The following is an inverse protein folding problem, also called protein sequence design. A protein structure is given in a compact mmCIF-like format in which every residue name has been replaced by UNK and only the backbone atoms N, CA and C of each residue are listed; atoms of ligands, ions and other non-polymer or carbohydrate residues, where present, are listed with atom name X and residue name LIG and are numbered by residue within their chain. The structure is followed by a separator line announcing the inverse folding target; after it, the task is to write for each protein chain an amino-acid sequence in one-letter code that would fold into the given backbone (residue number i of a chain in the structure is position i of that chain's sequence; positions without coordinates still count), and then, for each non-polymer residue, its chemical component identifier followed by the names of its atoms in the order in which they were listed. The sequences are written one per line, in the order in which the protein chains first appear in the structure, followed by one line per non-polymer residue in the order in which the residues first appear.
data_IF_291113536180
#
_entry.id   IF_291113536180
#
_cell.length_a   1.000
_cell.length_b   1.000
_cell.length_c   1.000
_cell.angle_alpha   90.00
_cell.angle_beta   90.00
_cell.angle_gamma   90.00
#
_symmetry.space_group_name_H-M   'P 1'
#
loop_
_entity.id
_entity.type
_entity.pdbx_description
1 polymer ?
#
# COMPACT_ATOMS: atom_id res chain seq x y z
N UNK A 1 -31.81 -16.01 19.15
CA UNK A 1 -33.55 -16.45 18.79
C UNK A 1 -33.73 -17.73 18.33
N UNK A 2 -33.59 -18.54 18.84
CA UNK A 2 -33.34 -20.37 17.83
C UNK A 2 -34.53 -21.16 19.15
N UNK A 3 -35.34 -21.94 18.34
CA UNK A 3 -36.71 -22.25 18.74
C UNK A 3 -36.22 -23.74 19.24
N UNK A 4 -36.93 -24.67 20.48
CA UNK A 4 -36.54 -25.61 20.47
C UNK A 4 -38.13 -26.14 20.69
N UNK A 5 -39.08 -27.32 20.26
CA UNK A 5 -39.88 -27.78 19.59
C UNK A 5 -39.74 -29.13 20.22
N UNK A 6 -41.59 -29.65 20.82
CA UNK A 6 -41.74 -30.81 21.09
C UNK A 6 -41.52 -31.47 22.10
N UNK A 7 -41.78 -31.22 23.33
CA UNK A 7 -43.51 -32.19 23.61
C UNK A 7 -43.18 -33.47 24.03
N UNK A 8 -43.28 -34.45 25.41
CA UNK A 8 -43.93 -35.46 25.97
C UNK A 8 -44.92 -35.29 26.87
N UNK A 9 -46.20 -35.15 26.47
CA UNK A 9 -46.93 -35.52 27.66
C UNK A 9 -47.13 -36.69 27.88
N UNK A 10 -47.17 -37.24 29.05
CA UNK A 10 -48.08 -38.26 30.23
C UNK A 10 -48.00 -38.44 31.74
N UNK A 11 -49.75 -37.71 31.84
CA UNK A 11 -50.58 -38.28 32.72
C UNK A 11 -50.32 -39.77 33.26
N UNK A 12 -50.45 -40.26 34.26
CA UNK A 12 -51.37 -40.87 34.91
C UNK A 12 -51.67 -41.25 36.55
N UNK A 13 -52.84 -41.12 37.35
CA UNK A 13 -53.45 -41.88 38.50
C UNK A 13 -52.74 -41.86 39.90
N UNK A 14 -53.86 -41.62 40.42
CA UNK A 14 -53.69 -41.37 41.96
C UNK A 14 -53.91 -43.07 42.34
N UNK A 15 -54.09 -43.04 43.66
CA UNK A 15 -54.77 -43.94 44.88
C UNK A 15 -54.32 -45.17 44.81
N UNK A 16 -53.55 -46.05 46.28
CA UNK A 16 -54.12 -46.29 47.15
C UNK A 16 -53.25 -46.38 48.27
N UNK A 17 -54.30 -46.48 49.55
CA UNK A 17 -54.11 -46.39 50.62
C UNK A 17 -53.92 -48.10 51.69
N UNK A 18 -53.08 -48.26 52.76
CA UNK A 18 -53.16 -49.24 53.34
C UNK A 18 -52.06 -50.59 52.97
N UNK A 19 -50.99 -50.86 53.67
CA UNK A 19 -50.62 -50.74 55.44
C UNK A 19 -50.63 -52.12 55.54
N UNK A 20 -49.39 -52.32 56.32
CA UNK A 20 -48.84 -53.50 57.30
C UNK A 20 -47.70 -53.16 57.92
N UNK A 21 -47.24 -53.41 59.07
CA UNK A 21 -46.32 -52.91 60.19
C UNK A 21 -45.19 -53.65 60.08
N UNK A 22 -43.78 -53.36 59.78
CA UNK A 22 -42.62 -53.57 60.22
C UNK A 22 -41.41 -52.72 60.89
N UNK A 23 -41.46 -52.59 62.25
CA UNK A 23 -40.43 -52.25 63.27
C UNK A 23 -39.20 -52.18 62.45
N UNK A 24 -38.45 -51.55 62.16
CA UNK A 24 -36.93 -51.38 62.07
C UNK A 24 -35.96 -50.45 62.12
N UNK A 25 -34.88 -50.90 63.45
CA UNK A 25 -34.49 -49.22 64.22
C UNK A 25 -33.86 -48.09 63.63
N UNK A 26 -33.96 -47.15 63.97
CA UNK A 26 -32.85 -46.09 63.65
C UNK A 26 -31.89 -46.66 64.39
N UNK A 27 -30.42 -46.71 63.60
CA UNK A 27 -29.45 -46.41 63.27
C UNK A 27 -28.83 -45.18 62.69
N UNK A 28 -28.78 -44.14 64.20
CA UNK A 28 -28.16 -43.01 63.28
C UNK A 28 -26.91 -43.61 62.50
N UNK A 29 -26.46 -43.04 61.23
CA UNK A 29 -25.69 -42.99 60.65
C UNK A 29 -24.49 -42.31 60.84
N UNK A 30 -23.21 -42.00 61.37
CA UNK A 30 -22.36 -41.03 61.06
C UNK A 30 -22.37 -40.32 60.07
N UNK A 31 -22.50 -39.13 59.99
CA UNK A 31 -21.84 -38.16 58.66
C UNK A 31 -20.48 -38.07 58.30
N UNK A 32 -20.21 -39.01 57.61
CA UNK A 32 -18.78 -38.93 56.82
C UNK A 32 -19.19 -38.01 56.01
N UNK A 33 -17.53 -37.05 56.27
CA UNK A 33 -17.31 -35.71 55.89
C UNK A 33 -16.83 -36.33 53.96
N UNK A 34 -17.23 -35.76 53.00
CA UNK A 34 -17.06 -36.19 52.12
C UNK A 34 -15.70 -35.37 51.85
N UNK A 35 -14.17 -35.88 51.41
CA UNK A 35 -13.16 -35.69 51.10
C UNK A 35 -13.12 -34.40 49.56
N UNK A 36 -13.09 -33.41 50.28
CA UNK A 36 -13.35 -32.12 49.39
C UNK A 36 -11.61 -32.03 49.03
N UNK A 37 -11.67 -31.37 48.04
CA UNK A 37 -10.15 -31.38 47.20
C UNK A 37 -9.90 -29.89 47.62
N UNK A 38 -8.68 -29.37 48.25
CA UNK A 38 -8.64 -28.07 48.21
C UNK A 38 -7.87 -27.66 47.55
N UNK A 39 -7.49 -26.79 46.62
CA UNK A 39 -6.50 -26.47 45.85
C UNK A 39 -6.45 -25.34 46.65
N UNK A 40 -4.84 -25.02 46.84
CA UNK A 40 -4.39 -23.58 47.40
C UNK A 40 -3.96 -22.72 45.78
N UNK A 41 -4.89 -21.75 45.73
CA UNK A 41 -4.91 -21.02 44.64
C UNK A 41 -3.36 -19.84 44.67
N UNK A 42 -2.12 -19.87 44.26
CA UNK A 42 -1.18 -18.79 44.31
C UNK A 42 -1.55 -18.08 43.36
N UNK A 43 -1.69 -17.07 43.61
CA UNK A 43 -2.04 -15.80 42.47
C UNK A 43 -0.36 -15.72 42.31
N UNK A 44 -0.03 -16.10 41.11
CA UNK A 44 1.21 -15.13 39.95
C UNK A 44 0.61 -14.81 39.55
N UNK A 45 1.50 -13.42 38.79
CA UNK A 45 0.78 -12.85 38.10
C UNK A 45 2.13 -13.13 36.80
N UNK A 46 0.77 -13.07 35.77
CA UNK A 46 1.02 -13.43 34.29
C UNK A 46 0.96 -12.08 34.16
N UNK A 47 1.70 -11.47 33.20
CA UNK A 47 2.39 -10.87 32.12
C UNK A 47 1.12 -11.31 31.08
N UNK A 48 0.28 -10.31 31.30
CA UNK A 48 -0.74 -10.69 29.89
C UNK A 48 -0.19 -10.91 28.70
N UNK A 49 0.17 -11.30 27.58
CA UNK A 49 0.90 -11.63 26.17
C UNK A 49 -0.70 -11.57 25.35
N UNK A 50 -1.06 -10.09 24.74
CA UNK A 50 -2.07 -10.80 24.12
C UNK A 50 -1.13 -10.63 23.01
N UNK A 51 -1.28 -11.32 21.72
CA UNK A 51 -1.16 -11.49 20.48
C UNK A 51 -2.10 -11.19 19.40
N UNK A 52 -1.78 -9.99 18.51
CA UNK A 52 -2.67 -10.04 17.41
C UNK A 52 -1.52 -10.02 16.09
N UNK A 53 -2.26 -10.30 15.09
CA UNK A 53 -2.19 -11.00 13.71
C UNK A 53 -1.96 -9.62 13.02
N UNK A 54 -0.92 -9.57 12.60
CA UNK A 54 -0.08 -8.41 11.52
C UNK A 54 -0.05 -9.06 10.15
N UNK A 55 0.37 -8.28 9.13
CA UNK A 55 0.51 -8.54 7.93
C UNK A 55 1.67 -7.81 7.79
N UNK A 56 3.14 -8.32 7.25
CA UNK A 56 4.25 -7.80 6.70
C UNK A 56 3.69 -6.98 5.15
N UNK A 57 4.44 -5.80 5.14
CA UNK A 57 3.87 -4.92 3.99
C UNK A 57 5.41 -4.52 3.56
N UNK A 58 5.41 -3.97 2.39
CA UNK A 58 7.00 -3.32 1.88
C UNK A 58 6.46 -2.05 2.49
N UNK A 59 7.57 -1.30 2.93
CA UNK A 59 7.56 0.08 3.23
C UNK A 59 7.25 0.51 2.18
N UNK A 60 7.82 0.46 1.46
CA UNK A 60 8.00 1.60 -0.53
C UNK A 60 6.94 0.50 -1.39
N UNK A 61 5.38 0.93 -2.00
CA UNK A 61 5.22 0.55 -2.89
C UNK A 61 4.60 1.18 -3.70
N UNK A 62 4.73 1.22 -5.13
CA UNK A 62 4.18 2.40 -5.68
C UNK A 62 3.87 1.59 -7.21
N UNK A 63 2.77 1.76 -7.45
CA UNK A 63 2.09 1.99 -9.14
C UNK A 63 2.52 3.00 -9.85
N UNK A 64 3.28 2.42 -10.91
CA UNK A 64 3.79 2.85 -11.94
C UNK A 64 2.60 3.17 -13.24
N UNK A 65 2.38 4.05 -13.32
CA UNK A 65 1.07 4.24 -14.07
C UNK A 65 1.72 5.49 -15.64
N UNK A 66 1.06 5.14 -16.48
CA UNK A 66 1.30 5.85 -17.69
C UNK A 66 1.12 7.30 -17.66
N UNK A 67 1.86 8.53 -17.89
CA UNK A 67 1.48 9.72 -17.80
C UNK A 67 1.02 10.63 -19.24
N UNK A 68 1.30 9.63 -20.50
CA UNK A 68 1.19 9.98 -21.95
C UNK A 68 0.29 9.29 -22.54
N UNK A 69 -0.33 9.38 -23.25
CA UNK A 69 -0.93 9.01 -24.27
C UNK A 69 -0.24 7.91 -25.40
N UNK A 70 -0.18 6.88 -25.47
CA UNK A 70 0.95 5.91 -26.62
C UNK A 70 0.82 4.95 -26.87
N UNK A 71 1.35 3.80 -27.64
CA UNK A 71 1.69 2.23 -27.62
C UNK A 71 2.62 1.94 -26.65
N UNK A 72 2.42 0.91 -26.02
CA UNK A 72 3.80 0.62 -24.88
C UNK A 72 4.96 -0.27 -26.60
N UNK A 73 5.68 0.85 -26.47
CA UNK A 73 6.46 -0.21 -27.79
C UNK A 73 7.99 -0.88 -27.53
N UNK A 74 8.38 -0.77 -26.16
CA UNK A 74 9.03 -1.96 -25.69
C UNK A 74 9.29 -1.96 -23.80
N UNK A 75 8.90 -3.24 -23.34
CA UNK A 75 8.44 -3.68 -22.01
C UNK A 75 10.14 -4.26 -21.65
N UNK A 76 10.92 -3.67 -20.95
CA UNK A 76 12.71 -4.20 -20.63
C UNK A 76 12.80 -4.87 -19.38
N UNK A 77 11.52 -5.10 -18.80
CA UNK A 77 11.23 -5.57 -17.44
C UNK A 77 10.42 -6.50 -17.01
N UNK A 78 10.78 -7.62 -16.57
CA UNK A 78 9.69 -8.59 -15.85
C UNK A 78 9.57 -8.60 -14.58
N UNK A 79 8.36 -9.20 -14.09
CA UNK A 79 7.99 -10.26 -13.12
C UNK A 79 8.96 -10.57 -11.86
N UNK A 80 9.52 -9.84 -10.41
CA UNK A 80 10.34 -10.85 -9.80
C UNK A 80 11.47 -9.72 -10.29
N UNK A 81 12.18 -9.35 -10.97
CA UNK A 81 13.31 -8.57 -11.49
C UNK A 81 13.40 -7.47 -10.87
N UNK A 82 15.03 -7.30 -10.40
CA UNK A 82 15.62 -6.08 -9.60
C UNK A 82 15.55 -5.51 -10.28
N UNK A 83 15.22 -3.91 -9.99
CA UNK A 83 15.43 -2.56 -10.86
C UNK A 83 16.34 -1.30 -9.93
N UNK A 84 16.80 -0.60 -10.28
CA UNK A 84 17.38 0.61 -9.61
C UNK A 84 16.58 1.96 -9.87
N UNK A 85 16.73 3.00 -9.07
CA UNK A 85 16.30 4.07 -8.68
C UNK A 85 16.95 5.09 -10.52
N UNK A 86 16.10 5.04 -11.12
CA UNK A 86 16.21 5.91 -12.41
C UNK A 86 15.95 5.32 -13.65
N UNK A 87 16.37 3.38 -13.27
CA UNK A 87 15.81 2.71 -14.90
C UNK A 87 14.88 2.60 -15.81
N UNK A 88 15.16 2.42 -16.43
CA UNK A 88 14.35 3.08 -17.98
C UNK A 88 13.30 1.18 -17.97
N UNK A 89 11.91 1.24 -17.76
CA UNK A 89 11.13 0.39 -17.65
C UNK A 89 10.79 -0.05 -18.64
N UNK A 90 9.97 0.76 -19.44
CA UNK A 90 8.97 0.99 -20.23
C UNK A 90 9.01 2.40 -21.72
N UNK A 91 9.17 1.81 -22.80
CA UNK A 91 8.96 3.08 -23.90
C UNK A 91 7.71 2.76 -24.32
N UNK A 92 7.29 4.44 -24.51
CA UNK A 92 6.22 4.49 -25.24
C UNK A 92 6.29 5.12 -26.11
N UNK A 93 5.57 4.78 -27.43
CA UNK A 93 5.34 5.34 -28.67
C UNK A 93 4.87 6.75 -28.22
N UNK A 94 5.53 7.70 -28.53
CA UNK A 94 4.55 8.91 -28.52
C UNK A 94 5.27 10.11 -29.24
N UNK A 95 5.15 9.64 -31.14
CA UNK A 95 5.42 10.17 -31.95
C UNK A 95 4.69 11.76 -32.29
N UNK A 96 4.14 12.11 -31.68
CA UNK A 96 3.02 13.78 -31.25
C UNK A 96 3.54 14.29 -30.65
N UNK A 97 4.24 13.62 -29.60
CA UNK A 97 4.83 14.60 -28.50
C UNK A 97 5.90 14.60 -29.17
N UNK A 98 6.93 13.81 -29.40
CA UNK A 98 8.23 14.02 -29.96
C UNK A 98 8.03 14.78 -30.84
N UNK A 99 7.25 14.80 -31.96
CA UNK A 99 7.35 15.99 -33.04
C UNK A 99 6.59 17.25 -32.13
N UNK A 100 5.97 17.67 -31.36
CA UNK A 100 5.53 18.83 -30.68
C UNK A 100 6.88 19.49 -30.13
N UNK A 101 7.50 18.69 -29.23
CA UNK A 101 9.01 18.78 -28.68
C UNK A 101 10.11 19.25 -29.77
N UNK A 102 9.98 18.59 -31.09
CA UNK A 102 11.07 19.50 -32.30
C UNK A 102 10.40 20.57 -32.69
N UNK A 103 9.62 20.71 -32.65
CA UNK A 103 8.38 22.20 -33.06
C UNK A 103 9.09 23.08 -32.53
N UNK A 104 8.56 22.93 -30.96
CA UNK A 104 9.15 24.01 -29.58
C UNK A 104 10.81 24.75 -29.36
N UNK A 105 11.48 23.31 -29.77
CA UNK A 105 12.67 23.14 -29.54
C UNK A 105 13.55 24.43 -30.73
N UNK A 106 12.43 24.37 -32.55
CA UNK A 106 12.77 24.49 -33.69
C UNK A 106 12.40 26.42 -33.00
N UNK A 107 11.75 26.74 -33.01
CA UNK A 107 11.10 28.10 -32.09
C UNK A 107 12.14 28.61 -31.20
N UNK A 108 12.21 28.16 -30.16
CA UNK A 108 13.40 28.43 -29.43
C UNK A 108 14.42 29.33 -29.53
N UNK A 109 14.81 27.86 -30.79
CA UNK A 109 15.81 28.40 -31.43
C UNK A 109 16.15 29.44 -32.20
N UNK A 110 15.23 29.83 -33.13
CA UNK A 110 15.38 30.53 -33.53
C UNK A 110 15.05 32.38 -32.86
N UNK A 111 13.94 32.37 -31.59
CA UNK A 111 14.16 33.09 -31.02
C UNK A 111 15.46 33.41 -30.01
N UNK A 112 16.40 32.46 -29.62
CA UNK A 112 17.62 32.30 -29.05
C UNK A 112 18.12 33.31 -30.20
N UNK A 113 18.20 32.76 -31.51
CA UNK A 113 19.55 33.70 -32.60
C UNK A 113 19.16 34.73 -32.06
N UNK A 114 17.46 35.10 -32.23
CA UNK A 114 17.36 36.95 -32.47
C UNK A 114 17.57 37.83 -31.13
N UNK A 115 17.44 36.92 -30.47
CA UNK A 115 17.74 37.39 -29.03
C UNK A 115 19.56 37.72 -29.23
N UNK A 116 20.33 36.96 -29.75
CA UNK A 116 21.77 37.05 -29.87
C UNK A 116 21.57 38.49 -30.97
N UNK A 117 21.25 38.11 -32.01
CA UNK A 117 21.27 39.54 -32.87
C UNK A 117 20.58 40.89 -32.25
N UNK A 118 19.90 40.57 -31.01
CA UNK A 118 19.39 41.75 -30.71
C UNK A 118 20.41 42.49 -29.28
N UNK A 119 20.87 41.82 -29.23
CA UNK A 119 21.89 41.62 -28.11
C UNK A 119 23.47 42.80 -28.47
N UNK A 120 23.64 41.96 -29.73
CA UNK A 120 24.53 42.55 -30.56
C UNK A 120 23.95 43.85 -30.77
N UNK A 121 23.37 44.22 -32.00
CA UNK A 121 22.88 45.53 -32.20
C UNK A 121 22.54 46.65 -31.21
N UNK A 122 21.99 46.22 -29.54
CA UNK A 122 21.74 47.18 -28.37
C UNK A 122 23.92 47.24 -28.03
N UNK A 123 24.47 46.92 -28.29
CA UNK A 123 25.85 47.23 -27.77
C UNK A 123 26.29 47.87 -29.17
N UNK A 124 26.01 47.51 -29.88
CA UNK A 124 25.96 48.78 -30.81
C UNK A 124 25.61 49.84 -31.04
N UNK A 125 24.40 50.22 -30.19
CA UNK A 125 23.38 51.26 -29.61
C UNK A 125 22.87 51.46 -31.04
N UNK A 126 22.45 50.33 -31.88
CA UNK A 126 21.32 50.52 -33.16
C UNK A 126 20.21 50.27 -32.68
N UNK A 127 19.83 49.09 -31.81
CA UNK A 127 18.82 49.17 -31.39
C UNK A 127 18.32 49.60 -30.20
N UNK A 128 16.72 49.79 -29.61
CA UNK A 128 16.36 50.57 -28.56
C UNK A 128 16.25 49.43 -27.27
N UNK A 129 16.02 49.57 -25.80
CA UNK A 129 16.19 48.87 -24.74
C UNK A 129 14.80 48.18 -25.22
N UNK A 130 13.78 48.86 -25.59
CA UNK A 130 12.29 48.06 -25.54
C UNK A 130 12.40 46.83 -26.41
N UNK A 131 12.98 47.32 -27.67
CA UNK A 131 13.41 46.27 -28.61
C UNK A 131 14.04 44.70 -28.26
N UNK A 132 15.12 45.35 -27.41
CA UNK A 132 15.63 44.35 -26.89
C UNK A 132 14.66 43.24 -25.77
N UNK A 133 14.51 44.19 -25.15
CA UNK A 133 13.41 43.91 -23.92
C UNK A 133 12.13 42.68 -24.60
N UNK A 134 12.02 43.17 -25.45
CA UNK A 134 10.75 42.45 -26.25
C UNK A 134 11.31 41.26 -27.59
N UNK A 135 12.48 41.40 -27.53
CA UNK A 135 12.82 39.79 -27.64
C UNK A 135 13.69 39.00 -26.57
N UNK A 136 13.95 39.55 -25.80
CA UNK A 136 13.90 38.86 -24.80
C UNK A 136 13.01 38.17 -24.45
N UNK A 137 11.67 38.85 -24.15
CA UNK A 137 10.39 37.98 -23.52
C UNK A 137 10.03 37.09 -24.66
N UNK A 138 10.50 37.07 -25.82
CA UNK A 138 10.31 36.18 -26.91
C UNK A 138 10.77 34.97 -26.35
N UNK A 139 12.10 35.27 -26.71
CA UNK A 139 13.12 33.68 -26.17
C UNK A 139 12.55 32.76 -24.50
N UNK A 140 12.13 33.93 -23.77
CA UNK A 140 11.54 33.36 -22.17
C UNK A 140 10.49 32.44 -22.73
N UNK A 141 9.32 33.11 -23.91
CA UNK A 141 8.12 31.78 -23.92
C UNK A 141 8.64 30.79 -24.88
N UNK A 142 9.32 31.14 -25.60
CA UNK A 142 9.65 30.06 -26.16
C UNK A 142 10.62 28.62 -25.63
N UNK A 143 11.35 28.87 -24.94
CA UNK A 143 12.30 28.52 -24.14
C UNK A 143 11.18 27.66 -22.63
N UNK A 144 10.10 28.34 -22.05
CA UNK A 144 9.29 27.58 -21.55
C UNK A 144 8.24 26.69 -22.30
N UNK A 145 8.23 26.71 -23.52
CA UNK A 145 7.04 26.41 -24.09
C UNK A 145 8.42 24.88 -24.76
N UNK A 146 9.45 24.77 -24.97
CA UNK A 146 10.27 23.71 -25.31
C UNK A 146 10.72 23.17 -24.04
N UNK A 147 10.67 23.31 -22.48
CA UNK A 147 10.38 22.96 -21.33
C UNK A 147 9.78 21.95 -21.20
N UNK A 148 8.20 22.88 -21.49
CA UNK A 148 7.38 21.91 -21.27
C UNK A 148 6.72 20.64 -22.25
N UNK A 149 7.09 21.29 -23.61
CA UNK A 149 7.38 20.06 -24.50
C UNK A 149 8.23 19.07 -24.21
N UNK A 150 9.47 19.13 -23.84
CA UNK A 150 10.48 18.35 -23.22
C UNK A 150 9.94 17.20 -22.03
N UNK A 151 9.35 17.73 -20.70
CA UNK A 151 8.97 17.17 -20.00
C UNK A 151 7.68 16.22 -20.46
N UNK A 152 6.75 16.54 -21.36
CA UNK A 152 5.66 15.64 -21.99
C UNK A 152 6.51 14.54 -22.97
N UNK A 153 7.60 14.91 -23.30
CA UNK A 153 8.44 13.84 -24.08
C UNK A 153 9.11 13.16 -23.47
N UNK A 154 9.88 13.39 -22.15
CA UNK A 154 10.22 12.22 -21.14
C UNK A 154 9.33 11.30 -20.66
N UNK A 155 7.95 11.81 -20.19
CA UNK A 155 6.94 10.99 -20.00
C UNK A 155 6.95 9.90 -20.84
N UNK A 156 7.34 9.53 -22.24
CA UNK A 156 7.46 8.34 -22.94
C UNK A 156 8.54 7.60 -22.68
N UNK A 157 9.50 7.75 -21.65
CA UNK A 157 9.87 7.15 -21.20
C UNK A 157 9.95 6.74 -19.43
N UNK A 158 9.05 5.82 -19.18
CA UNK A 158 8.70 4.91 -17.95
C UNK A 158 10.13 4.63 -17.28
N UNK A 159 10.71 5.27 -16.23
CA UNK A 159 11.41 5.28 -15.25
C UNK A 159 11.43 4.50 -13.68
N UNK A 160 12.41 3.67 -12.94
CA UNK A 160 12.08 3.52 -11.36
C UNK A 160 12.04 4.86 -10.95
N UNK A 161 10.97 4.67 -9.96
CA UNK A 161 11.22 5.73 -8.79
C UNK A 161 12.30 5.60 -7.47
N UNK A 162 12.13 4.33 -7.60
CA UNK A 162 13.28 4.08 -6.21
C UNK A 162 13.90 2.45 -6.75
N UNK A 163 14.83 1.97 -6.01
CA UNK A 163 15.28 0.93 -6.44
C UNK A 163 14.57 -0.36 -6.05
N UNK A 164 13.91 -1.31 -6.15
CA UNK A 164 12.93 -2.45 -5.95
C UNK A 164 12.97 -3.21 -6.64
N UNK A 165 12.02 -4.49 -6.62
CA UNK A 165 11.48 -5.19 -7.17
C UNK A 165 10.57 -4.95 -8.32
N UNK A 166 10.04 -5.81 -9.07
CA UNK A 166 8.88 -5.66 -10.19
C UNK A 166 8.26 -6.61 -9.73
N UNK A 167 7.10 -6.62 -8.85
CA UNK A 167 5.67 -7.45 -8.18
C UNK A 167 4.91 -7.47 -9.30
N UNK A 168 4.36 -7.00 -10.37
CA UNK A 168 3.59 -7.13 -11.02
C UNK A 168 3.70 -6.44 -12.32
N UNK A 169 3.42 -6.82 -13.94
CA UNK A 169 2.91 -5.96 -14.93
C UNK A 169 1.58 -6.58 -15.17
N UNK A 170 0.97 -5.11 -14.84
CA UNK A 170 -0.29 -4.63 -15.81
C UNK A 170 -0.63 -4.13 -17.41
N UNK A 171 0.62 -4.18 -18.04
CA UNK A 171 0.49 -3.58 -19.37
C UNK A 171 1.32 -4.62 -20.34
N UNK A 172 1.13 -5.02 -21.23
CA UNK A 172 2.48 -5.38 -22.41
C UNK A 172 2.76 -4.76 -23.62
N UNK A 173 3.55 -5.32 -23.98
CA UNK A 173 4.36 -4.63 -25.21
C UNK A 173 3.39 -4.46 -26.52
N UNK A 174 2.64 -3.47 -26.94
CA UNK A 174 1.44 -3.31 -28.20
C UNK A 174 0.43 -2.90 -27.38
N UNK A 175 0.33 -2.74 -26.23
CA UNK A 175 -0.80 -2.35 -25.29
C UNK A 175 -1.00 -0.99 -25.25
N UNK A 176 -2.42 -0.12 -25.45
CA UNK A 176 -2.15 1.29 -25.37
C UNK A 176 -2.38 1.98 -23.93
N UNK A 177 -1.58 2.87 -23.42
CA UNK A 177 -1.19 3.31 -22.17
C UNK A 177 -1.72 4.61 -22.47
N UNK A 178 -2.47 4.89 -21.60
CA UNK A 178 -3.32 5.84 -21.28
C UNK A 178 -2.91 6.31 -19.89
N UNK A 179 -3.34 7.78 -20.00
CA UNK A 179 -2.72 8.83 -18.42
C UNK A 179 -3.67 8.00 -17.54
N UNK A 180 -3.12 8.03 -16.13
CA UNK A 180 -3.30 7.18 -15.24
C UNK A 180 -3.78 5.70 -15.57
N UNK A 181 -3.41 4.96 -16.47
CA UNK A 181 -3.94 3.15 -16.18
C UNK A 181 -2.09 2.78 -15.87
N UNK A 182 -2.35 1.83 -15.16
CA UNK A 182 -1.19 1.21 -14.60
C UNK A 182 -0.44 0.52 -15.70
N UNK A 183 0.69 0.69 -15.38
CA UNK A 183 1.57 -0.57 -16.25
C UNK A 183 2.61 -1.50 -15.76
N UNK A 184 2.99 -0.77 -14.26
CA UNK A 184 3.87 -1.66 -13.45
C UNK A 184 3.57 -1.25 -11.87
N UNK A 185 3.89 -2.78 -11.04
CA UNK A 185 4.01 -2.09 -9.71
C UNK A 185 5.56 -2.96 -9.09
N UNK A 186 5.76 -1.79 -8.55
CA UNK A 186 7.08 -2.18 -7.67
C UNK A 186 7.49 -1.88 -6.33
N UNK A 187 8.02 -2.65 -5.40
CA UNK A 187 8.13 -2.54 -3.81
C UNK A 187 9.55 -2.72 -3.49
N UNK A 188 9.81 -2.11 -2.54
CA UNK A 188 11.30 -2.31 -1.69
C UNK A 188 10.89 -3.42 -0.94
N UNK A 189 11.87 -4.73 -1.29
CA UNK A 189 11.79 -5.94 -0.15
C UNK A 189 12.79 -5.48 0.85
N UNK A 190 13.28 -4.33 1.01
CA UNK A 190 15.09 -4.32 2.01
C UNK A 190 14.03 -3.66 3.23
N UNK A 191 13.04 -2.55 3.35
CA UNK A 191 12.52 -2.10 3.62
C UNK A 191 10.90 -2.18 4.30
N UNK A 192 10.67 -3.14 5.51
CA UNK A 192 9.46 -4.03 5.48
C UNK A 192 8.91 -3.39 6.84
N UNK A 193 7.62 -2.98 7.03
CA UNK A 193 6.56 -2.82 8.11
C UNK A 193 5.73 -3.55 8.11
N UNK A 194 5.35 -3.96 9.87
CA UNK A 194 4.52 -4.76 10.47
C UNK A 194 3.01 -3.59 10.42
N UNK A 195 1.79 -4.33 10.07
CA UNK A 195 0.63 -3.74 10.17
C UNK A 195 0.07 -4.72 10.54
N UNK A 196 -0.36 -4.47 12.24
CA UNK A 196 -1.38 -5.08 12.84
C UNK A 196 -2.90 -3.95 12.73
N UNK A 197 -3.92 -4.64 12.96
CA UNK A 197 -4.65 -3.80 13.93
C UNK A 197 -5.31 -4.13 15.45
N UNK A 198 -4.78 -3.39 16.27
CA UNK A 198 -5.18 -3.04 17.71
C UNK A 198 -6.46 -2.99 17.92
N UNK A 199 -7.24 -3.55 18.87
CA UNK A 199 -8.62 -3.27 18.86
C UNK A 199 -8.62 -2.37 20.22
N UNK A 200 -9.59 -1.55 20.21
CA UNK A 200 -9.68 -0.34 21.10
C UNK A 200 -9.17 -0.73 22.26
N UNK A 201 -9.58 -1.82 23.50
CA UNK A 201 -9.36 -1.78 24.76
C UNK A 201 -7.96 -2.13 24.64
N UNK A 202 -7.38 -2.30 23.72
CA UNK A 202 -5.88 -2.41 24.42
C UNK A 202 -5.20 -1.05 23.79
N UNK A 203 -5.67 -0.19 23.02
CA UNK A 203 -5.04 1.00 22.38
C UNK A 203 -4.70 1.97 23.39
N UNK A 204 -5.12 1.58 24.10
CA UNK A 204 -4.79 2.89 25.79
C UNK A 204 -3.58 2.14 26.38
N UNK A 205 -3.10 1.06 25.87
CA UNK A 205 -1.55 0.48 26.64
C UNK A 205 -0.43 0.79 25.39
N UNK A 206 -0.83 1.01 24.59
CA UNK A 206 0.27 0.80 23.37
C UNK A 206 0.65 2.29 22.59
N UNK A 207 1.70 3.00 22.96
CA UNK A 207 2.55 4.11 22.93
C UNK A 207 3.08 4.06 21.43
N UNK A 208 3.32 5.41 20.88
CA UNK A 208 4.50 5.54 20.07
C UNK A 208 5.81 5.54 20.71
N UNK A 209 6.76 4.29 20.15
CA UNK A 209 7.90 4.25 20.67
C UNK A 209 7.93 3.04 21.30
N UNK A 210 6.94 2.42 21.52
CA UNK A 210 6.78 1.20 22.59
C UNK A 210 7.31 -0.31 21.41
N UNK A 211 8.21 -0.45 21.77
CA UNK A 211 9.35 -1.93 21.40
C UNK A 211 8.10 -3.13 21.87
N UNK A 212 7.79 -3.83 20.63
CA UNK A 212 6.97 -4.75 20.56
C UNK A 212 7.83 -6.32 20.00
N UNK A 213 7.66 -7.24 20.38
CA UNK A 213 8.21 -8.52 19.68
C UNK A 213 7.74 -8.72 18.58
N UNK A 214 7.70 -9.24 17.68
CA UNK A 214 7.27 -9.61 16.42
C UNK A 214 7.62 -11.08 16.06
N UNK A 215 7.03 -12.03 16.15
CA UNK A 215 7.26 -13.65 15.44
C UNK A 215 6.70 -13.74 13.86
N UNK A 216 7.55 -13.83 13.14
CA UNK A 216 7.20 -14.10 11.66
C UNK A 216 6.88 -15.74 11.61
N UNK A 217 5.93 -16.26 11.36
CA UNK A 217 5.82 -17.68 11.25
C UNK A 217 6.69 -18.29 10.31
N UNK A 218 6.39 -17.45 9.84
CA UNK A 218 7.25 -17.82 8.08
C UNK A 218 8.76 -18.23 7.98
N UNK A 219 9.65 -17.56 9.06
CA UNK A 219 11.00 -17.47 9.69
C UNK A 219 11.19 -18.44 10.61
N UNK A 220 10.42 -19.54 10.84
CA UNK A 220 11.03 -20.56 12.27
C UNK A 220 11.51 -21.42 11.61
N UNK A 221 13.12 -21.02 10.95
CA UNK A 221 13.49 -22.14 10.88
C UNK A 221 14.30 -23.65 12.21
N UNK A 222 13.22 -24.61 11.80
CA UNK A 222 13.87 -25.96 12.76
C UNK A 222 14.79 -26.05 13.20
#
# INVERSE_FOLDING_TARGET
MIRFHSSLVLTMTAALLAGCAAKRGAKTAPTTAAPVHIVIAESKERVATEEEAGTVQAKLHAVIAAQISGRVETMLVSPGQPVTAGELLVTISAREVQAQYEQALAQRQLAASNLRRATNLLNERVLSQAEFDQAQARFRVADAAAMEARTLADYAQVRAPFTGIITRKDADQGDLATPGKALLEMEDPTALRLEANVPEDLAGNVKVGDTLNVRIGALQTN
#
